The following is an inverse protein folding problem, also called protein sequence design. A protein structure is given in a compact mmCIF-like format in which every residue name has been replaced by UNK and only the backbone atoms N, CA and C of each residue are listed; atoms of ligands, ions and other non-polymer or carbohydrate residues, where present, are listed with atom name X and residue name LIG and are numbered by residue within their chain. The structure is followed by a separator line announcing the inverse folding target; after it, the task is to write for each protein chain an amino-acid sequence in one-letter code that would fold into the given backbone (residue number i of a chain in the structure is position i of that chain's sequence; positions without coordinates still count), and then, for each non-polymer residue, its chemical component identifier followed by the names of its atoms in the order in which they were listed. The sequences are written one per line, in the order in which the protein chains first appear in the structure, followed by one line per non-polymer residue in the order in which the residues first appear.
data_IF_023431754868
#
_entry.id   IF_023431754868
#
_cell.length_a   1.000
_cell.length_b   1.000
_cell.length_c   1.000
_cell.angle_alpha   90.00
_cell.angle_beta   90.00
_cell.angle_gamma   90.00
#
_symmetry.space_group_name_H-M   'P 1'
#
loop_
_entity.id
_entity.type
_entity.pdbx_description
1 polymer ?
#
# COMPACT_ATOMS: atom_id res chain seq x y z
N UNK A 1 14.58 21.16 -16.44
CA UNK A 1 13.72 22.25 -15.97
C UNK A 1 13.27 21.10 -14.86
N UNK A 2 13.40 21.82 -13.46
CA UNK A 2 12.68 21.54 -12.09
C UNK A 2 11.21 21.86 -12.38
N UNK A 3 9.93 20.48 -12.63
CA UNK A 3 8.79 21.05 -12.63
C UNK A 3 8.20 21.41 -11.25
N UNK A 4 7.78 22.21 -10.76
CA UNK A 4 7.43 23.01 -9.29
C UNK A 4 6.51 22.68 -8.84
N UNK A 5 5.21 22.93 -10.37
CA UNK A 5 3.87 23.42 -10.04
C UNK A 5 2.80 22.16 -10.54
N UNK A 6 2.18 21.97 -10.20
CA UNK A 6 1.20 20.53 -10.94
C UNK A 6 0.50 21.25 -12.10
N UNK A 7 0.39 22.53 -12.64
CA UNK A 7 0.12 22.67 -14.11
C UNK A 7 1.24 22.26 -14.64
N UNK A 8 2.58 22.62 -14.49
CA UNK A 8 3.71 22.21 -15.36
C UNK A 8 4.03 20.86 -15.35
N UNK A 9 4.02 20.20 -14.11
CA UNK A 9 4.02 18.44 -14.45
C UNK A 9 2.51 18.33 -15.60
N UNK A 10 0.94 18.75 -15.15
CA UNK A 10 0.21 18.24 -16.50
C UNK A 10 0.47 18.64 -17.70
N UNK A 11 0.89 19.91 -18.17
CA UNK A 11 1.69 20.09 -19.29
C UNK A 11 2.91 19.11 -19.44
N UNK A 12 3.74 19.08 -19.00
CA UNK A 12 4.86 17.73 -19.12
C UNK A 12 4.36 16.50 -19.48
N UNK A 13 3.19 16.10 -18.58
CA UNK A 13 2.40 14.56 -19.34
C UNK A 13 1.90 14.95 -20.48
N UNK A 14 1.05 15.85 -20.86
CA UNK A 14 0.26 16.04 -21.74
C UNK A 14 1.34 16.14 -23.75
N UNK A 15 2.53 16.40 -22.73
CA UNK A 15 3.57 16.48 -23.90
C UNK A 15 4.06 14.77 -24.48
N UNK A 16 4.34 14.08 -23.03
CA UNK A 16 4.83 13.29 -23.43
C UNK A 16 3.83 11.73 -23.91
N UNK A 17 2.30 12.38 -23.35
CA UNK A 17 1.35 11.17 -23.77
C UNK A 17 1.22 11.25 -25.33
N UNK A 18 0.98 12.76 -25.97
CA UNK A 18 1.36 13.18 -27.63
C UNK A 18 2.23 12.66 -28.71
N UNK A 19 3.65 12.63 -27.17
CA UNK A 19 4.84 12.20 -28.44
C UNK A 19 4.89 10.13 -28.39
N UNK A 20 4.02 10.07 -27.64
CA UNK A 20 3.46 8.04 -27.44
C UNK A 20 2.03 7.65 -28.18
N UNK A 21 1.85 8.78 -28.35
CA UNK A 21 -0.01 8.23 -29.53
C UNK A 21 -0.50 7.94 -28.15
N UNK A 22 -0.71 8.52 -27.15
CA UNK A 22 -1.64 8.43 -25.82
C UNK A 22 -2.91 9.66 -25.83
N UNK A 23 -4.08 8.97 -25.78
CA UNK A 23 -4.99 10.27 -25.82
C UNK A 23 -5.50 10.18 -24.25
N UNK A 24 -5.51 9.09 -23.54
CA UNK A 24 -6.01 9.83 -22.01
C UNK A 24 -4.69 8.89 -20.93
N UNK A 25 -4.35 9.29 -19.77
CA UNK A 25 -3.15 8.83 -19.26
C UNK A 25 -4.05 8.33 -17.74
N UNK A 26 -3.72 6.90 -17.01
CA UNK A 26 -4.71 6.82 -15.71
C UNK A 26 -3.32 6.53 -15.17
N UNK A 27 -3.34 7.09 -13.58
CA UNK A 27 -2.62 7.13 -12.67
C UNK A 27 -3.36 7.09 -11.31
N UNK A 28 -3.50 5.34 -11.09
CA UNK A 28 -3.84 5.15 -9.64
C UNK A 28 -2.91 4.97 -8.58
N UNK A 29 -3.62 5.23 -7.51
CA UNK A 29 -2.97 5.18 -5.93
C UNK A 29 -2.38 3.49 -5.84
N UNK A 30 -0.87 3.26 -6.07
CA UNK A 30 -0.76 2.00 -5.99
C UNK A 30 0.86 1.98 -6.32
N UNK A 31 1.23 1.14 -6.11
CA UNK A 31 2.60 0.43 -5.86
C UNK A 31 2.93 -1.06 -6.47
N UNK A 32 4.00 -1.72 -6.54
CA UNK A 32 4.18 -3.02 -7.56
C UNK A 32 3.30 -4.34 -6.74
N UNK A 33 2.75 -3.76 -5.54
CA UNK A 33 2.61 -5.14 -4.20
C UNK A 33 1.17 -4.55 -3.59
N UNK A 34 0.63 -3.43 -4.71
CA UNK A 34 -0.89 -3.13 -4.21
C UNK A 34 -1.52 -2.69 -2.98
N UNK A 35 0.21 -2.00 -1.91
CA UNK A 35 0.23 -1.96 -0.43
C UNK A 35 -0.83 -0.61 -0.16
N UNK A 36 -1.05 -0.68 0.92
CA UNK A 36 -2.13 0.14 1.20
C UNK A 36 -1.24 1.65 1.38
N UNK A 37 -0.28 1.38 2.08
CA UNK A 37 0.87 2.72 2.44
C UNK A 37 1.48 2.44 1.61
N UNK A 38 2.13 3.56 0.13
CA UNK A 38 3.15 3.52 -0.80
C UNK A 38 4.59 4.11 0.11
N UNK A 39 5.14 3.77 -0.52
CA UNK A 39 6.95 4.00 -0.47
C UNK A 39 6.53 5.31 -1.50
N UNK A 40 7.53 6.38 -0.71
CA UNK A 40 7.36 7.72 -1.24
C UNK A 40 8.03 7.67 -2.65
N UNK A 41 8.58 6.18 -3.17
CA UNK A 41 8.70 6.93 -4.91
C UNK A 41 7.64 5.96 -5.21
N UNK A 42 6.57 5.56 -5.40
CA UNK A 42 5.21 5.43 -6.04
C UNK A 42 4.49 6.20 -5.38
N UNK A 43 4.29 7.82 -4.80
CA UNK A 43 3.38 8.77 -4.99
C UNK A 43 3.13 9.41 -6.09
N UNK A 44 3.20 8.82 -7.12
CA UNK A 44 3.42 9.51 -8.74
C UNK A 44 2.02 10.45 -8.70
N UNK A 45 0.58 10.01 -8.17
CA UNK A 45 -0.68 10.51 -8.21
C UNK A 45 -0.90 11.68 -7.47
N UNK A 46 0.08 11.95 -6.26
CA UNK A 46 0.40 13.13 -5.23
C UNK A 46 1.71 13.52 -6.16
N UNK A 47 2.13 13.69 -6.64
CA UNK A 47 3.36 14.62 -7.53
C UNK A 47 2.49 14.73 -8.56
N UNK A 48 1.72 14.45 -9.53
CA UNK A 48 1.12 14.82 -10.54
C UNK A 48 -0.38 15.93 -10.17
N UNK A 49 -1.30 15.54 -9.16
CA UNK A 49 -2.12 16.27 -8.51
C UNK A 49 -2.15 16.92 -7.82
N UNK A 50 -1.12 16.99 -7.04
CA UNK A 50 -1.07 17.28 -5.47
C UNK A 50 -1.92 16.68 -4.28
N UNK A 51 -2.37 15.47 -4.67
CA UNK A 51 -3.52 14.95 -3.73
C UNK A 51 -2.68 14.15 -2.58
N UNK A 52 -3.01 14.13 -1.46
CA UNK A 52 -2.01 13.28 -0.93
C UNK A 52 -3.09 11.93 0.21
N UNK A 53 -4.09 11.74 -0.74
CA UNK A 53 -5.57 10.46 -0.37
C UNK A 53 -5.08 9.14 -0.63
N UNK A 54 -5.01 7.85 0.04
CA UNK A 54 -5.34 6.80 -0.50
C UNK A 54 -6.56 6.48 -1.08
N UNK A 55 -6.38 5.13 -2.28
CA UNK A 55 -7.91 4.65 -2.81
C UNK A 55 -8.12 5.48 -3.66
N UNK A 56 -7.58 6.26 -4.44
CA UNK A 56 -7.79 7.15 -5.32
C UNK A 56 -7.49 6.69 -6.86
N UNK A 57 -8.10 7.60 -8.19
CA UNK A 57 -7.76 7.17 -9.64
C UNK A 57 -6.75 8.87 -9.99
N UNK A 58 -6.29 9.02 -10.66
CA UNK A 58 -6.08 10.38 -11.36
C UNK A 58 -5.99 10.34 -13.05
N UNK A 59 -7.06 10.85 -13.59
CA UNK A 59 -7.23 11.02 -15.23
C UNK A 59 -6.82 11.92 -15.51
N UNK A 60 -5.81 12.17 -16.90
CA UNK A 60 -5.65 13.03 -17.66
C UNK A 60 -5.75 12.98 -19.00
N UNK A 61 -6.53 13.60 -19.45
CA UNK A 61 -6.24 13.95 -20.97
C UNK A 61 -5.86 15.15 -21.35
N UNK A 62 -5.97 15.53 -23.02
CA UNK A 62 -5.65 15.87 -23.39
C UNK A 62 -6.12 17.83 -23.16
N UNK A 63 -6.98 18.26 -22.46
CA UNK A 63 -7.95 19.43 -21.83
C UNK A 63 -7.83 18.89 -20.91
N UNK A 64 -8.54 18.03 -19.80
CA UNK A 64 -9.21 17.66 -18.81
C UNK A 64 -7.67 17.42 -18.13
N UNK A 65 -8.37 17.19 -16.47
CA UNK A 65 -7.76 16.45 -15.67
C UNK A 65 -9.09 16.04 -14.34
N UNK A 66 -8.87 14.90 -13.77
CA UNK A 66 -10.24 14.47 -13.47
C UNK A 66 -9.63 13.28 -11.94
N UNK A 67 -10.00 13.91 -10.43
CA UNK A 67 -8.98 12.65 -9.41
C UNK A 67 -10.48 12.17 -9.01
N UNK A 68 -10.41 10.98 -8.85
CA UNK A 68 -11.41 10.51 -7.92
C UNK A 68 -11.00 10.35 -6.44
N UNK A 69 -11.69 10.41 -5.72
CA UNK A 69 -11.48 10.69 -4.06
C UNK A 69 -12.67 9.90 -3.45
N UNK A 70 -11.98 9.02 -2.49
CA UNK A 70 -13.89 8.30 -1.86
C UNK A 70 -14.14 9.37 -0.52
N UNK A 71 -15.25 8.91 -0.42
CA UNK A 71 -16.21 9.92 1.13
C UNK A 71 -14.60 10.24 2.31
N UNK A 72 -13.79 9.36 2.73
CA UNK A 72 -13.21 9.91 3.59
C UNK A 72 -12.18 10.97 3.29
N UNK A 73 -11.90 11.17 2.35
CA UNK A 73 -10.79 12.65 1.66
C UNK A 73 -11.68 13.31 0.77
N UNK A 74 -13.04 13.65 0.82
CA UNK A 74 -13.71 14.54 -0.20
C UNK A 74 -13.43 16.19 0.07
N UNK A 75 -13.62 16.16 1.66
CA UNK A 75 -12.66 17.89 2.06
C UNK A 75 -11.46 18.16 2.05
N UNK A 76 -10.72 16.97 2.04
CA UNK A 76 -9.48 16.87 2.16
C UNK A 76 -8.98 17.32 0.34
N UNK A 77 -9.50 16.85 -0.71
CA UNK A 77 -9.06 16.67 -2.04
C UNK A 77 -9.59 18.10 -2.44
N UNK A 78 -10.56 18.46 -1.93
CA UNK A 78 -11.52 20.10 -2.26
C UNK A 78 -10.25 21.43 -1.99
N UNK A 79 -9.36 20.80 -0.18
CA UNK A 79 -8.29 21.99 -0.45
C UNK A 79 -7.16 21.53 -1.27
N UNK A 80 -6.95 21.06 -1.16
CA UNK A 80 -5.47 20.24 -1.89
C UNK A 80 -5.36 20.39 -3.19
N UNK A 81 -6.40 20.40 -4.02
CA UNK A 81 -6.52 20.97 -5.81
C UNK A 81 -7.17 21.96 -5.65
N UNK A 82 -7.44 22.41 -4.90
CA UNK A 82 -8.08 24.14 -5.56
C UNK A 82 -7.06 24.84 -5.67
N UNK A 83 -7.70 25.98 -6.64
CA UNK A 83 -6.74 26.70 -7.75
C UNK A 83 -6.15 25.82 -8.67
N UNK A 84 -6.17 24.52 -9.01
CA UNK A 84 -5.97 23.81 -10.25
C UNK A 84 -6.75 23.91 -11.19
N UNK A 85 -6.98 23.08 -12.34
CA UNK A 85 -8.02 22.60 -13.26
C UNK A 85 -8.19 21.61 -12.85
N UNK A 86 -7.68 20.19 -11.88
CA UNK A 86 -8.23 19.25 -11.67
C UNK A 86 -9.85 19.50 -10.77
N UNK A 87 -10.94 18.46 -11.89
CA UNK A 87 -12.08 18.41 -11.55
C UNK A 87 -12.02 17.42 -10.45
N UNK A 88 -12.70 17.34 -9.22
CA UNK A 88 -12.92 15.97 -7.86
C UNK A 88 -14.36 15.75 -8.76
N UNK A 89 -14.09 14.23 -8.70
CA UNK A 89 -14.76 13.20 -8.93
C UNK A 89 -14.88 12.38 -7.29
N UNK A 90 -15.94 13.00 -6.63
CA UNK A 90 -16.74 11.88 -5.78
C UNK A 90 -17.50 10.49 -5.72
N UNK A 91 -16.27 9.62 -5.46
CA UNK A 91 -16.66 8.03 -5.69
C UNK A 91 -17.89 7.99 -5.05
N UNK A 92 -18.93 7.37 -5.58
CA UNK A 92 -19.90 6.87 -4.80
C UNK A 92 -21.15 7.62 -4.71
N UNK A 93 -21.08 9.14 -4.82
CA UNK A 93 -21.95 9.73 -5.55
C UNK A 93 -22.92 9.76 -6.61
N UNK A 94 -24.40 10.14 -6.30
CA UNK A 94 -25.23 10.12 -7.31
C UNK A 94 -24.79 11.33 -8.50
N UNK A 95 -25.24 10.28 -9.87
CA UNK A 95 -24.45 10.97 -11.10
C UNK A 95 -22.55 11.31 -11.39
N UNK A 96 -22.02 10.96 -10.31
CA UNK A 96 -20.89 10.55 -10.91
C UNK A 96 -20.52 9.50 -11.38
N UNK A 97 -19.37 9.53 -12.36
CA UNK A 97 -19.17 8.54 -13.06
C UNK A 97 -17.93 7.66 -12.36
N UNK A 98 -18.24 6.29 -12.56
CA UNK A 98 -16.76 5.21 -12.56
C UNK A 98 -15.58 6.04 -13.42
N UNK A 99 -14.36 5.30 -12.87
CA UNK A 99 -13.30 5.50 -13.34
C UNK A 99 -13.12 5.15 -14.77
N UNK A 100 -13.87 4.26 -15.22
CA UNK A 100 -14.11 3.32 -16.25
C UNK A 100 -14.77 3.61 -17.01
N UNK A 101 -16.17 4.46 -16.25
CA UNK A 101 -17.19 4.67 -17.20
C UNK A 101 -16.98 6.32 -18.42
N UNK A 102 -15.62 6.93 -17.43
CA UNK A 102 -15.17 8.25 -18.01
C UNK A 102 -13.87 8.40 -18.64
N UNK A 103 -12.55 7.01 -18.61
CA UNK A 103 -12.44 6.79 -19.49
C UNK A 103 -13.14 5.96 -20.58
N UNK A 104 -13.82 5.51 -20.95
CA UNK A 104 -14.96 5.03 -22.03
C UNK A 104 -15.64 6.44 -22.91
N UNK A 105 -16.07 7.24 -21.80
CA UNK A 105 -16.65 8.66 -22.39
C UNK A 105 -15.85 9.38 -23.42
N UNK A 106 -14.56 9.81 -22.27
CA UNK A 106 -13.33 11.02 -22.91
C UNK A 106 -12.28 10.39 -23.97
N UNK A 107 -12.29 9.13 -23.98
CA UNK A 107 -11.40 8.17 -25.28
C UNK A 107 -12.45 8.18 -26.63
N UNK A 108 -11.28 8.93 -27.16
CA UNK A 108 -11.98 8.44 -29.11
C UNK A 108 -11.92 7.32 -29.72
N UNK A 109 -12.68 7.13 -30.43
CA UNK A 109 -12.60 5.85 -31.37
C UNK A 109 -11.83 5.42 -31.47
N UNK A 110 -11.40 4.13 -31.48
CA UNK A 110 -10.00 3.46 -31.45
C UNK A 110 -8.88 4.20 -30.70
N UNK A 111 -8.90 5.18 -29.81
CA UNK A 111 -8.08 5.55 -28.85
C UNK A 111 -7.21 4.62 -28.08
N UNK A 112 -5.76 5.41 -27.44
CA UNK A 112 -5.37 4.81 -26.63
C UNK A 112 -5.18 4.99 -24.85
N UNK A 113 -5.68 4.35 -24.37
CA UNK A 113 -5.64 4.72 -23.10
C UNK A 113 -3.52 4.12 -22.37
N UNK A 114 -3.09 5.14 -21.72
CA UNK A 114 -1.43 4.79 -21.18
C UNK A 114 -2.02 4.24 -19.96
N UNK A 115 -1.33 3.67 -19.31
CA UNK A 115 -0.68 3.80 -17.26
C UNK A 115 0.24 2.67 -17.18
N UNK A 116 0.82 3.06 -16.20
CA UNK A 116 2.25 2.21 -15.75
C UNK A 116 1.64 0.96 -15.17
N UNK A 117 1.98 -0.40 -15.98
CA UNK A 117 1.81 -1.68 -15.28
C UNK A 117 2.53 -2.12 -14.55
N UNK A 118 2.96 -1.75 -14.24
CA UNK A 118 3.50 -1.66 -12.55
C UNK A 118 2.95 -1.31 -11.28
N UNK A 119 1.99 -0.34 -11.49
CA UNK A 119 1.37 0.28 -10.39
C UNK A 119 0.11 -0.14 -10.54
N UNK A 120 -0.74 -0.41 -11.36
CA UNK A 120 -1.87 -0.72 -11.65
C UNK A 120 -2.26 -2.10 -11.68
N UNK A 121 -2.90 -2.48 -10.65
CA UNK A 121 -3.62 -3.91 -10.78
C UNK A 121 -4.29 -4.71 -11.84
N UNK A 122 -4.26 -5.68 -11.85
CA UNK A 122 -4.61 -6.51 -12.94
C UNK A 122 -6.68 -6.17 -13.36
N UNK A 123 -6.59 -6.02 -12.21
CA UNK A 123 -8.31 -5.91 -11.78
C UNK A 123 -8.70 -4.83 -12.79
N UNK A 124 -8.51 -3.81 -12.09
CA UNK A 124 -8.73 -2.32 -12.77
C UNK A 124 -8.10 -2.45 -14.37
N UNK A 125 -7.41 -2.66 -14.31
CA UNK A 125 -6.95 -2.70 -16.67
C UNK A 125 -7.91 -3.46 -17.28
N UNK A 126 -8.11 -4.67 -16.47
CA UNK A 126 -9.39 -5.59 -17.07
C UNK A 126 -10.62 -4.85 -17.12
N UNK A 127 -11.13 -4.05 -16.15
CA UNK A 127 -12.28 -3.35 -15.78
C UNK A 127 -12.17 -1.91 -17.04
N UNK A 128 -11.05 -1.46 -16.95
CA UNK A 128 -11.09 -0.36 -17.83
C UNK A 128 -11.27 -0.83 -19.45
N UNK A 129 -10.07 -1.98 -19.63
CA UNK A 129 -10.31 -2.76 -21.35
C UNK A 129 -11.84 -3.03 -21.83
N UNK A 130 -12.71 -3.22 -20.29
CA UNK A 130 -13.98 -3.80 -20.74
C UNK A 130 -14.81 -2.76 -21.04
N UNK A 131 -14.78 -1.70 -20.97
CA UNK A 131 -15.36 -0.42 -20.89
C UNK A 131 -14.85 0.83 -22.07
N UNK A 132 -13.84 0.25 -22.51
CA UNK A 132 -13.15 0.79 -23.82
C UNK A 132 -13.46 -0.09 -25.13
N UNK A 133 -13.92 -1.24 -24.93
CA UNK A 133 -14.26 -2.48 -26.14
C UNK A 133 -15.02 -1.56 -27.08
N UNK A 134 -16.36 -1.15 -26.22
CA UNK A 134 -17.51 -0.26 -27.13
C UNK A 134 -16.72 0.82 -28.26
N UNK A 135 -15.76 1.49 -27.66
CA UNK A 135 -14.97 2.22 -29.01
C UNK A 135 -13.41 1.80 -29.38
N UNK A 136 -13.42 0.20 -29.54
CA UNK A 136 -12.51 -0.23 -29.90
C UNK A 136 -11.17 0.41 -29.36
N UNK A 137 -11.29 0.87 -27.96
CA UNK A 137 -9.98 1.84 -27.52
C UNK A 137 -8.86 0.33 -26.42
N UNK A 138 -7.79 0.83 -26.58
CA UNK A 138 -6.76 0.02 -26.26
C UNK A 138 -5.72 0.68 -24.78
N UNK A 139 -5.45 -0.22 -24.67
CA UNK A 139 -4.81 0.05 -23.65
C UNK A 139 -3.43 -0.24 -23.50
N UNK A 140 -2.34 0.64 -23.40
CA UNK A 140 -0.66 1.11 -24.02
C UNK A 140 -0.20 1.44 -22.23
N UNK A 141 0.57 -0.19 -21.87
CA UNK A 141 1.34 0.25 -20.63
C UNK A 141 3.03 0.83 -21.06
N UNK A 142 2.96 1.83 -20.43
CA UNK A 142 4.22 2.65 -20.51
C UNK A 142 3.99 3.27 -19.26
N UNK A 143 5.32 3.36 -19.30
CA UNK A 143 5.98 4.36 -17.35
C UNK A 143 6.45 5.73 -17.65
N UNK A 144 5.28 6.95 -17.74
CA UNK A 144 5.63 8.27 -18.02
C UNK A 144 5.64 8.84 -16.89
N UNK A 145 5.45 7.91 -15.44
CA UNK A 145 5.75 8.68 -13.88
C UNK A 145 7.27 8.71 -14.12
N UNK A 146 8.30 7.86 -14.15
CA UNK A 146 9.26 7.75 -13.99
C UNK A 146 10.44 8.44 -15.17
N UNK A 147 9.65 8.80 -16.39
CA UNK A 147 10.58 9.50 -17.19
C UNK A 147 10.05 11.37 -17.23
N UNK A 148 9.11 11.47 -16.29
CA UNK A 148 8.88 12.47 -16.10
C UNK A 148 9.19 12.97 -14.27
N UNK A 149 9.39 12.53 -13.48
CA UNK A 149 9.33 12.70 -12.50
C UNK A 149 11.17 11.91 -11.59
N UNK A 150 12.42 13.17 -12.28
CA UNK A 150 13.39 12.42 -12.34
C UNK A 150 13.86 13.57 -11.52
N UNK A 151 13.39 14.78 -11.18
CA UNK A 151 14.21 15.50 -9.88
C UNK A 151 13.21 15.01 -8.82
N UNK A 152 14.10 15.26 -7.93
CA UNK A 152 13.39 15.08 -6.43
C UNK A 152 12.82 14.02 -6.26
N UNK A 153 12.16 12.75 -6.48
CA UNK A 153 11.59 11.62 -6.73
C UNK A 153 12.57 10.69 -5.61
N UNK A 154 11.92 10.36 -4.70
CA UNK A 154 12.39 9.61 -3.45
C UNK A 154 12.95 8.26 -3.76
N UNK A 155 14.28 7.84 -3.40
CA UNK A 155 14.63 6.22 -3.55
C UNK A 155 13.96 4.96 -3.70
N UNK A 156 14.57 4.05 -4.05
CA UNK A 156 13.41 2.81 -3.49
C UNK A 156 13.97 2.74 -2.09
N UNK A 157 13.17 2.32 -1.39
CA UNK A 157 13.44 1.95 0.19
C UNK A 157 14.53 0.44 0.31
N UNK A 158 16.15 1.24 1.30
CA UNK A 158 16.78 -0.04 1.29
C UNK A 158 17.14 -0.54 2.64
N UNK A 159 16.00 -0.48 3.37
CA UNK A 159 16.03 -0.68 4.87
C UNK A 159 16.72 -2.16 5.04
N UNK A 160 17.66 -2.24 5.96
CA UNK A 160 17.53 -3.78 6.25
C UNK A 160 16.80 -5.06 6.59
N UNK A 161 16.68 -5.96 5.93
CA UNK A 161 16.21 -7.01 5.73
C UNK A 161 16.35 -8.24 7.03
N UNK A 162 15.20 -8.61 7.72
CA UNK A 162 15.46 -9.78 9.14
C UNK A 162 14.40 -10.58 9.01
N UNK A 163 14.57 -11.94 9.64
CA UNK A 163 13.50 -12.84 10.07
C UNK A 163 12.96 -12.66 11.43
N UNK A 164 11.81 -12.83 11.25
CA UNK A 164 10.94 -13.04 12.57
C UNK A 164 11.45 -14.30 12.98
N UNK A 165 11.43 -14.94 14.15
CA UNK A 165 12.27 -16.12 14.63
C UNK A 165 10.86 -16.79 14.75
N UNK A 166 10.94 -17.98 14.47
CA UNK A 166 9.97 -18.99 15.33
C UNK A 166 9.03 -19.36 16.67
N UNK A 167 10.03 -18.81 16.99
CA UNK A 167 9.23 -18.16 18.89
C UNK A 167 7.98 -17.44 18.62
N UNK A 168 8.29 -16.11 17.73
CA UNK A 168 7.38 -15.40 17.44
C UNK A 168 5.99 -15.59 16.17
N UNK A 169 6.61 -16.80 15.07
CA UNK A 169 5.95 -16.58 14.23
C UNK A 169 5.50 -18.12 14.46
N UNK A 170 5.46 -18.82 15.15
CA UNK A 170 4.97 -20.28 15.50
C UNK A 170 5.50 -21.48 14.24
N UNK A 171 5.53 -20.73 13.21
CA UNK A 171 6.14 -21.77 11.91
C UNK A 171 7.19 -21.46 11.03
N UNK A 172 8.57 -22.00 10.77
CA UNK A 172 9.17 -21.78 10.14
C UNK A 172 8.38 -21.27 8.57
N UNK A 173 9.99 -20.51 8.06
CA UNK A 173 9.09 -20.45 6.22
C UNK A 173 9.06 -21.80 5.33
N UNK A 174 10.24 -22.68 5.88
CA UNK A 174 9.95 -24.14 5.32
C UNK A 174 8.18 -24.81 5.33
N UNK A 175 7.97 -24.88 6.59
CA UNK A 175 6.62 -25.21 7.30
C UNK A 175 5.33 -24.38 6.32
N UNK A 176 5.62 -23.50 6.08
CA UNK A 176 4.74 -22.22 5.70
C UNK A 176 4.78 -22.55 4.03
N UNK A 177 5.74 -22.87 3.24
CA UNK A 177 5.92 -22.85 1.95
C UNK A 177 5.02 -24.87 1.91
N UNK A 178 5.41 -25.41 2.07
CA UNK A 178 4.47 -26.85 2.66
C UNK A 178 2.85 -26.90 2.55
N UNK A 179 2.96 -25.97 3.78
CA UNK A 179 1.56 -25.22 4.07
C UNK A 179 0.30 -25.22 2.22
N UNK A 180 1.25 -23.81 1.79
CA UNK A 180 0.97 -22.97 0.27
C UNK A 180 0.53 -24.11 -0.61
N UNK A 181 2.07 -24.90 -0.81
CA UNK A 181 1.83 -26.40 -1.70
C UNK A 181 0.62 -27.32 -2.05
N UNK A 182 0.43 -27.75 -0.59
CA UNK A 182 -0.38 -28.24 -0.31
C UNK A 182 -2.14 -27.72 -0.58
N UNK A 183 -1.95 -26.04 -0.36
CA UNK A 183 -3.29 -25.66 -0.85
C UNK A 183 -3.22 -25.38 -2.00
N UNK A 184 -2.36 -24.89 -3.17
CA UNK A 184 -2.22 -24.90 -4.17
C UNK A 184 -2.41 -26.29 -5.12
N UNK A 185 -2.11 -27.21 -4.59
CA UNK A 185 -2.68 -28.42 -5.12
C UNK A 185 -4.42 -28.92 -5.17
N UNK A 186 -4.90 -28.09 -4.12
CA UNK A 186 -6.05 -28.39 -3.69
C UNK A 186 -6.74 -27.48 -4.87
N UNK A 187 -6.30 -26.55 -5.29
CA UNK A 187 -6.89 -25.33 -5.96
C UNK A 187 -6.83 -26.13 -7.28
N UNK A 188 -5.77 -26.94 -7.89
CA UNK A 188 -5.41 -27.38 -8.58
C UNK A 188 -4.65 -26.24 -9.76
N UNK A 189 -3.47 -25.84 -8.82
CA UNK A 189 -2.43 -24.96 -9.81
C UNK A 189 -1.18 -25.96 -8.96
N UNK A 190 0.25 -25.64 -9.78
CA UNK A 190 1.34 -25.91 -9.52
C UNK A 190 2.28 -25.29 -9.09
N UNK A 191 2.08 -23.48 -9.08
CA UNK A 191 3.06 -22.33 -8.58
C UNK A 191 2.01 -21.61 -8.15
N UNK A 192 2.31 -20.48 -7.80
CA UNK A 192 2.05 -18.80 -7.12
C UNK A 192 2.95 -18.13 -7.05
N UNK A 193 2.92 -16.95 -8.28
CA UNK A 193 3.86 -15.74 -7.65
C UNK A 193 2.54 -14.87 -6.80
N UNK A 194 3.87 -14.87 -5.37
CA UNK A 194 3.30 -13.66 -4.38
C UNK A 194 3.92 -12.55 -4.25
N UNK A 195 2.79 -11.67 -4.42
CA UNK A 195 3.01 -10.21 -4.99
C UNK A 195 3.04 -9.48 -3.57
N UNK A 196 1.69 -9.56 -2.59
CA UNK A 196 1.39 -8.60 -1.44
C UNK A 196 2.45 -9.19 -0.75
N UNK A 197 2.67 -7.55 -0.16
CA UNK A 197 4.07 -7.49 1.22
C UNK A 197 3.58 -8.19 2.52
N UNK A 198 2.40 -8.14 2.71
CA UNK A 198 1.64 -8.97 4.04
C UNK A 198 1.98 -10.30 4.10
N UNK A 199 1.56 -10.98 2.80
CA UNK A 199 1.76 -12.25 2.59
C UNK A 199 2.69 -12.90 2.42
N UNK A 200 3.52 -12.54 1.73
CA UNK A 200 5.41 -12.81 1.69
C UNK A 200 5.72 -12.71 3.56
N UNK A 201 5.12 -11.23 3.79
CA UNK A 201 6.27 -10.97 5.44
C UNK A 201 5.72 -12.06 6.28
N UNK A 202 4.48 -12.89 6.21
CA UNK A 202 4.10 -13.82 6.75
C UNK A 202 4.31 -15.32 5.97
N UNK A 203 4.34 -15.62 4.43
CA UNK A 203 5.39 -16.88 4.51
C UNK A 203 6.21 -17.33 4.84
N UNK A 204 7.23 -16.18 4.33
CA UNK A 204 8.77 -16.48 4.97
C UNK A 204 9.48 -15.52 6.10
N UNK A 205 8.27 -15.10 6.56
CA UNK A 205 8.22 -14.73 8.06
C UNK A 205 9.64 -13.05 7.88
N UNK A 206 9.43 -12.53 6.85
CA UNK A 206 10.61 -11.56 6.31
C UNK A 206 10.12 -10.24 6.74
N UNK A 207 11.17 -9.46 7.05
CA UNK A 207 10.28 -7.86 7.72
C UNK A 207 11.59 -6.76 6.96
N UNK A 208 11.36 -5.86 6.47
CA UNK A 208 12.22 -4.56 6.62
C UNK A 208 10.89 -3.71 6.83
N UNK A 209 11.82 -2.42 6.85
CA UNK A 209 10.87 -0.91 7.16
C UNK A 209 10.90 -0.42 5.86
N UNK A 210 10.25 -0.90 4.60
CA UNK A 210 9.64 0.14 3.80
C UNK A 210 8.50 0.88 3.10
N UNK A 211 7.79 0.32 4.19
CA UNK A 211 6.64 0.75 4.10
C UNK A 211 6.32 1.50 5.49
N UNK A 212 5.89 2.69 5.22
CA UNK A 212 5.43 2.97 6.65
C UNK A 212 4.87 2.73 7.23
N UNK A 213 4.75 2.30 8.74
CA UNK A 213 4.19 2.09 10.33
C UNK A 213 4.24 0.65 9.59
N UNK A 214 4.17 -0.07 8.69
CA UNK A 214 4.22 -1.52 8.48
C UNK A 214 6.19 -2.21 8.22
N UNK A 215 6.00 -3.40 8.91
CA UNK A 215 7.23 -3.89 8.92
C UNK A 215 7.43 -4.69 7.86
N UNK A 216 7.35 -4.39 6.24
CA UNK A 216 6.99 -5.02 5.41
C UNK A 216 8.73 -5.16 4.55
N UNK A 217 9.58 -6.34 3.73
CA UNK A 217 9.83 -6.07 2.66
C UNK A 217 9.40 -5.52 1.35
N UNK A 218 9.89 -4.85 0.42
CA UNK A 218 9.58 -4.74 -1.31
C UNK A 218 10.10 -6.24 -1.57
N UNK A 219 9.35 -6.93 -1.64
CA UNK A 219 10.13 -8.41 -2.72
C UNK A 219 8.93 -9.10 -3.49
N UNK A 220 9.03 -9.86 -4.23
CA UNK A 220 8.45 -10.89 -4.78
C UNK A 220 8.46 -12.34 -4.36
N UNK A 221 7.75 -13.35 -4.37
CA UNK A 221 7.99 -15.00 -4.02
C UNK A 221 7.37 -15.64 -5.14
N UNK A 222 8.16 -16.31 -5.72
CA UNK A 222 7.50 -17.31 -6.81
C UNK A 222 8.22 -18.59 -6.21
N UNK A 223 6.57 -19.66 -6.23
CA UNK A 223 6.68 -20.68 -5.46
C UNK A 223 6.03 -21.95 -6.26
N UNK A 224 6.80 -22.85 -6.66
CA UNK A 224 6.35 -24.29 -7.35
C UNK A 224 6.04 -25.69 -6.25
N UNK A 225 5.99 -26.17 -6.84
CA UNK A 225 5.97 -27.69 -5.74
C UNK A 225 7.14 -27.90 -5.20
N UNK A 226 8.31 -27.28 -5.91
CA UNK A 226 9.67 -27.66 -5.10
C UNK A 226 10.94 -26.68 -5.14
N UNK A 227 10.18 -25.67 -6.13
CA UNK A 227 10.79 -24.16 -5.47
C UNK A 227 10.43 -22.98 -4.82
N UNK A 228 11.38 -22.37 -4.29
CA UNK A 228 10.51 -20.83 -3.56
C UNK A 228 11.87 -20.03 -4.07
N UNK A 229 11.42 -19.07 -4.81
CA UNK A 229 12.61 -18.29 -4.88
C UNK A 229 12.14 -16.24 -4.60
N UNK A 230 13.09 -16.17 -3.98
CA UNK A 230 12.62 -14.63 -3.45
C UNK A 230 13.55 -13.55 -4.18
N UNK A 231 13.02 -12.80 -5.29
CA UNK A 231 13.57 -11.47 -5.52
C UNK A 231 13.22 -10.18 -4.65
N UNK A 232 14.30 -9.98 -4.17
CA UNK A 232 14.72 -9.05 -3.35
C UNK A 232 15.81 -8.08 -3.40
N UNK A 233 16.23 -6.93 -2.82
CA UNK A 233 17.61 -6.11 -3.21
C UNK A 233 18.43 -6.84 -2.42
N UNK A 234 19.01 -8.07 -2.66
CA UNK A 234 19.90 -8.74 -2.08
C UNK A 234 21.38 -7.88 -1.43
N UNK A 235 21.24 -6.36 -1.31
CA UNK A 235 22.24 -5.99 -0.22
C UNK A 235 21.95 -6.08 0.90
N UNK A 236 20.03 -5.80 1.48
CA UNK A 236 20.01 -5.59 2.39
C UNK A 236 19.67 -6.80 3.38
N UNK A 237 19.79 -8.27 2.81
CA UNK A 237 20.00 -9.31 3.12
C UNK A 237 21.07 -9.04 3.40
N UNK A 238 20.63 -9.60 5.46
CA UNK A 238 22.15 -9.86 6.02
C UNK A 238 22.56 -10.96 6.04
N UNK A 239 23.64 -11.59 5.82
CA UNK A 239 24.35 -12.83 5.65
C UNK A 239 23.70 -13.90 6.71
N UNK A 240 23.26 -13.41 8.18
CA UNK A 240 22.36 -15.08 8.89
C UNK A 240 20.99 -14.71 8.42
N UNK A 241 20.40 -13.75 7.88
CA UNK A 241 18.79 -14.17 7.19
C UNK A 241 19.02 -14.61 5.85
N UNK A 242 20.24 -14.21 5.04
CA UNK A 242 20.25 -15.37 3.58
C UNK A 242 20.66 -16.71 3.82
N UNK A 243 21.45 -16.96 4.99
CA UNK A 243 21.28 -17.96 5.52
C UNK A 243 19.89 -19.14 6.24
N UNK A 244 19.41 -18.43 6.63
CA UNK A 244 18.41 -18.78 7.20
C UNK A 244 17.10 -19.25 5.86
N UNK A 245 17.08 -18.07 4.41
CA UNK A 245 16.24 -18.16 3.80
C UNK A 245 16.51 -19.67 3.24
N UNK A 246 17.93 -19.79 2.97
CA UNK A 246 18.47 -21.38 2.44
C UNK A 246 18.30 -22.27 3.05
N UNK A 247 18.73 -22.08 4.40
CA UNK A 247 18.48 -23.45 5.29
C UNK A 247 16.78 -24.16 5.16
N UNK A 248 15.75 -23.16 4.78
CA UNK A 248 14.22 -23.30 4.41
C UNK A 248 14.68 -23.44 3.16
N UNK A 249 15.07 -23.17 2.12
CA UNK A 249 14.74 -23.89 1.12
C UNK A 249 14.24 -23.01 0.11
N UNK A 250 14.67 -21.25 0.20
CA UNK A 250 14.21 -20.21 -0.53
C UNK A 250 15.66 -20.00 -1.24
N UNK A 251 15.57 -19.95 -2.35
CA UNK A 251 16.34 -19.63 -3.17
C UNK A 251 16.80 -17.87 -3.50
N UNK A 252 17.52 -17.22 -3.64
CA UNK A 252 17.38 -15.60 -3.85
C UNK A 252 17.89 -14.82 -4.94
N UNK A 253 16.78 -14.36 -5.57
CA UNK A 253 17.15 -13.87 -6.44
C UNK A 253 17.21 -12.10 -6.76
N UNK A 254 17.96 -11.21 -7.54
CA UNK A 254 17.42 -9.56 -6.88
C UNK A 254 16.18 -9.25 -7.89
N UNK A 255 15.92 -8.13 -7.18
CA UNK A 255 14.09 -7.61 -7.15
C UNK A 255 14.03 -7.61 -8.48
N UNK A 256 14.62 -6.97 -9.39
CA UNK A 256 14.20 -5.99 -10.57
C UNK A 256 14.65 -7.64 -11.90
N UNK A 257 15.03 -8.74 -11.23
CA UNK A 257 14.70 -9.78 -11.85
C UNK A 257 13.29 -10.94 -12.69
N UNK A 258 12.35 -10.41 -11.68
CA UNK A 258 11.03 -10.79 -11.61
C UNK A 258 10.60 -10.81 -13.12
N UNK A 259 10.17 -9.91 -13.56
CA UNK A 259 9.65 -9.95 -15.31
C UNK A 259 10.09 -10.47 -15.69
N UNK A 260 11.69 -10.95 -15.73
CA UNK A 260 12.52 -11.53 -16.58
C UNK A 260 12.94 -12.90 -16.62
N UNK A 261 13.05 -13.42 -14.76
CA UNK A 261 12.73 -14.63 -14.93
C UNK A 261 11.35 -15.63 -15.11
N UNK A 262 9.75 -14.78 -14.83
CA UNK A 262 8.94 -15.40 -15.26
C UNK A 262 9.09 -14.95 -17.31
N UNK A 263 9.51 -14.15 -17.85
CA UNK A 263 9.12 -14.92 -19.17
C UNK A 263 10.30 -15.62 -19.40
N UNK A 264 11.42 -16.08 -18.64
CA UNK A 264 12.12 -17.08 -19.33
C UNK A 264 11.86 -18.61 -18.50
N UNK A 265 10.54 -18.27 -17.88
CA UNK A 265 10.06 -20.18 -17.19
C UNK A 265 9.97 -20.92 -18.39
N UNK A 266 10.72 -22.09 -18.09
CA UNK A 266 10.28 -23.05 -19.35
C UNK A 266 9.64 -24.59 -18.92
N UNK A 267 9.01 -24.81 -17.35
CA UNK A 267 8.64 -25.63 -16.97
C UNK A 267 7.20 -25.52 -17.15
N UNK A 268 6.38 -26.23 -17.11
CA UNK A 268 4.70 -25.90 -17.85
C UNK A 268 4.41 -25.74 -16.16
N UNK A 269 3.68 -24.63 -15.97
CA UNK A 269 3.35 -24.56 -14.58
C UNK A 269 2.02 -23.75 -15.08
N UNK A 270 0.62 -24.27 -13.97
CA UNK A 270 -0.35 -23.56 -13.64
C UNK A 270 -0.66 -22.59 -12.75
N UNK A 271 -0.11 -21.19 -13.00
CA UNK A 271 0.19 -20.60 -11.82
C UNK A 271 -1.13 -19.52 -11.46
N UNK A 272 -0.99 -19.43 -10.14
CA UNK A 272 -2.39 -19.09 -9.50
C UNK A 272 -1.83 -17.16 -9.35
N UNK A 273 -2.51 -16.41 -9.89
CA UNK A 273 -2.69 -15.23 -10.02
C UNK A 273 -3.72 -14.22 -9.38
N UNK A 274 -3.69 -13.80 -8.53
CA UNK A 274 -4.56 -12.90 -7.71
C UNK A 274 -4.96 -11.72 -8.36
N UNK A 275 -6.42 -11.43 -9.18
CA UNK A 275 -6.37 -10.19 -10.55
C UNK A 275 -6.66 -8.86 -9.34
N UNK A 276 -6.91 -9.01 -7.98
CA UNK A 276 -7.02 -8.08 -7.07
C UNK A 276 -5.57 -7.01 -6.63
N UNK A 277 -4.58 -8.68 -6.54
CA UNK A 277 -3.47 -7.66 -5.93
C UNK A 277 -2.28 -7.68 -6.86
N UNK A 278 -2.29 -8.43 -7.59
CA UNK A 278 -1.07 -8.83 -8.58
C UNK A 278 -1.23 -7.51 -9.61
N UNK A 279 0.26 -6.91 -9.84
CA UNK A 279 0.38 -5.89 -10.93
C UNK A 279 0.20 -6.39 -12.54
N UNK A 280 -0.16 -5.76 -13.54
CA UNK A 280 -0.69 -6.04 -14.49
C UNK A 280 0.59 -6.03 -15.51
N UNK A 281 1.61 -5.72 -15.04
CA UNK A 281 2.90 -5.63 -16.05
C UNK A 281 3.23 -6.97 -15.59
N UNK A 282 3.25 -7.72 -14.18
CA UNK A 282 4.22 -9.21 -14.31
C UNK A 282 2.56 -9.92 -14.77
N UNK A 283 1.47 -9.96 -14.50
CA UNK A 283 0.23 -10.43 -14.88
C UNK A 283 0.14 -10.80 -16.67
N UNK A 284 0.79 -9.73 -17.46
CA UNK A 284 1.05 -9.39 -18.67
C UNK A 284 1.94 -11.14 -19.00
N UNK A 285 3.12 -10.42 -18.79
CA UNK A 285 4.56 -11.18 -18.44
C UNK A 285 4.43 -12.47 -18.13
N UNK A 286 3.27 -12.87 -17.19
CA UNK A 286 2.73 -14.40 -17.20
C UNK A 286 1.97 -14.79 -18.38
N UNK A 287 1.49 -14.16 -18.71
CA UNK A 287 -0.05 -14.90 -19.82
C UNK A 287 1.08 -14.58 -21.50
N UNK A 288 1.61 -13.93 -21.56
CA UNK A 288 2.43 -13.87 -22.57
C UNK A 288 3.91 -15.24 -22.91
N UNK A 289 3.91 -15.94 -21.70
CA UNK A 289 5.22 -17.20 -21.25
C UNK A 289 4.09 -18.18 -21.85
N UNK A 290 4.54 -19.39 -23.01
CA UNK A 290 3.56 -19.75 -23.44
C UNK A 290 3.60 -21.79 -22.42
N UNK A 291 5.06 -21.66 -21.46
CA UNK A 291 4.89 -22.66 -20.43
C UNK A 291 4.02 -22.30 -19.31
N UNK A 292 3.51 -21.08 -19.20
CA UNK A 292 2.34 -20.82 -18.10
C UNK A 292 1.49 -20.68 -18.62
N UNK A 293 0.59 -21.22 -17.41
CA UNK A 293 -1.26 -21.27 -17.46
C UNK A 293 -1.59 -20.05 -16.70
N UNK A 294 -1.77 -18.86 -16.30
CA UNK A 294 -2.50 -18.17 -15.73
C UNK A 294 -3.74 -18.95 -14.84
N UNK A 295 -4.22 -19.09 -13.74
CA UNK A 295 -5.13 -19.23 -13.45
C UNK A 295 -5.92 -18.32 -11.95
N UNK A 296 -6.77 -17.45 -12.53
CA UNK A 296 -7.20 -16.12 -11.98
C UNK A 296 -7.83 -16.77 -10.26
N UNK A 297 -7.54 -16.70 -9.57
CA UNK A 297 -8.02 -17.57 -8.00
C UNK A 297 -7.61 -16.37 -6.78
N UNK A 298 -8.11 -16.17 -5.70
CA UNK A 298 -8.09 -15.49 -4.58
C UNK A 298 -6.76 -16.04 -4.06
N UNK A 299 -5.66 -15.48 -3.40
CA UNK A 299 -4.51 -15.53 -2.97
C UNK A 299 -5.20 -16.18 -1.85
N UNK A 300 -4.65 -17.55 -1.40
CA UNK A 300 -5.05 -18.58 -0.28
C UNK A 300 -3.86 -17.87 1.01
N UNK A 301 -2.94 -17.54 0.55
CA UNK A 301 -2.45 -16.49 1.73
C UNK A 301 -3.28 -15.85 2.69
N UNK A 302 -3.70 -15.15 1.93
CA UNK A 302 -4.62 -14.11 2.95
C UNK A 302 -5.72 -14.51 4.01
N UNK A 303 -6.32 -15.94 3.70
CA UNK A 303 -7.39 -16.91 5.06
C UNK A 303 -5.90 -17.45 5.33
N UNK A 304 -5.17 -17.84 5.14
CA UNK A 304 -4.00 -19.01 6.33
C UNK A 304 -3.31 -18.24 7.24
N UNK A 305 -3.00 -16.63 6.71
CA UNK A 305 -2.15 -15.94 8.00
C UNK A 305 -3.78 -14.97 8.72
N UNK A 306 -4.77 -15.47 8.38
CA UNK A 306 -6.02 -14.47 9.20
C UNK A 306 -6.60 -15.78 10.05
N UNK A 307 -6.50 -17.19 9.68
CA UNK A 307 -6.33 -17.85 11.04
C UNK A 307 -5.15 -18.37 11.64
N UNK A 308 -4.71 -17.43 12.92
CA UNK A 308 -3.90 -17.38 13.62
C UNK A 308 -3.69 -18.65 14.41
N UNK A 309 -2.33 -19.07 14.69
CA UNK A 309 -1.75 -20.22 15.04
C UNK A 309 -1.79 -20.00 16.74
N UNK A 310 -1.53 -20.69 17.66
CA UNK A 310 -1.56 -20.49 19.15
C UNK A 310 -0.74 -19.87 19.79
N UNK A 311 0.59 -19.66 18.64
CA UNK A 311 1.75 -18.86 18.79
C UNK A 311 1.52 -17.50 18.86
N UNK A 312 0.83 -16.99 17.51
CA UNK A 312 0.62 -15.73 17.00
C UNK A 312 -0.55 -15.11 18.59
N UNK A 313 -1.56 -16.05 18.38
CA UNK A 313 -2.80 -15.42 19.16
C UNK A 313 -1.90 -15.50 20.43
N UNK A 314 -1.30 -16.33 21.22
CA UNK A 314 -0.93 -15.68 22.62
C UNK A 314 -0.32 -14.42 22.56
N UNK A 315 0.72 -14.29 22.24
CA UNK A 315 1.81 -13.19 21.34
C UNK A 315 0.89 -11.96 21.10
N UNK A 316 -0.20 -11.95 20.24
CA UNK A 316 -1.01 -10.82 20.07
C UNK A 316 -2.03 -10.48 21.17
N UNK A 317 -2.31 -11.68 22.05
CA UNK A 317 -3.23 -11.22 23.18
C UNK A 317 -1.67 -10.11 24.37
N UNK A 318 -0.55 -10.76 24.55
CA UNK A 318 0.43 -9.85 24.88
C UNK A 318 0.50 -9.00 24.34
N UNK A 319 0.46 -8.58 23.54
CA UNK A 319 1.07 -7.52 22.79
C UNK A 319 -0.44 -6.11 23.14
N UNK A 320 -1.39 -7.07 23.10
CA UNK A 320 -2.48 -6.08 23.34
C UNK A 320 -2.58 -5.59 25.08
N UNK A 321 -1.91 -6.07 25.75
CA UNK A 321 -1.77 -6.06 26.88
C UNK A 321 -0.74 -4.81 27.45
N UNK A 322 0.31 -5.13 26.77
CA UNK A 322 1.28 -3.94 27.17
C UNK A 322 1.02 -2.44 26.17
N UNK A 323 0.22 -2.68 25.38
CA UNK A 323 -0.11 -1.44 24.28
C UNK A 323 -1.67 -1.20 25.28
N UNK A 324 -2.03 -1.84 26.26
CA UNK A 324 -3.19 -1.27 26.94
C UNK A 324 -2.56 -0.52 28.02
N UNK A 325 -1.53 -1.16 28.44
CA UNK A 325 -0.47 -0.15 29.53
C UNK A 325 -0.03 1.14 28.98
N UNK A 326 -0.08 1.65 27.90
CA UNK A 326 0.85 2.48 27.23
C UNK A 326 -0.69 3.39 27.05
N UNK A 327 -1.25 3.23 26.42
CA UNK A 327 -3.32 3.92 26.56
C UNK A 327 -3.29 4.21 27.75
N UNK A 328 -3.21 3.20 28.96
CA UNK A 328 -3.90 3.74 30.39
C UNK A 328 -2.50 5.13 30.82
N UNK A 329 -1.25 5.17 30.50
CA UNK A 329 -0.58 5.87 30.82
C UNK A 329 -0.62 7.38 29.94
N UNK A 330 -1.03 7.15 28.71
CA UNK A 330 -1.54 8.31 27.84
C UNK A 330 -2.41 8.70 28.45
N UNK A 331 -3.49 8.12 28.68
CA UNK A 331 -4.87 9.00 28.98
C UNK A 331 -4.20 9.73 30.55
N UNK A 332 -3.80 9.23 31.33
CA UNK A 332 -3.64 9.69 32.53
C UNK A 332 -2.67 11.01 32.20
N UNK A 333 -1.50 10.79 31.91
CA UNK A 333 -0.91 12.17 31.26
C UNK A 333 -1.21 13.61 30.83
N UNK A 334 -2.56 13.05 29.36
CA UNK A 334 -3.40 13.82 28.93
C UNK A 334 -4.34 14.45 30.21
N UNK A 335 -4.86 13.53 30.56
CA UNK A 335 -5.91 14.32 32.13
C UNK A 335 -5.17 15.44 33.18
N UNK A 336 -3.95 14.82 33.37
CA UNK A 336 -3.14 15.86 34.43
C UNK A 336 -2.73 16.84 33.64
N UNK A 337 -1.93 16.77 32.72
CA UNK A 337 -1.51 17.83 31.85
C UNK A 337 -2.33 19.10 31.40
N UNK A 338 -3.89 18.86 30.79
CA UNK A 338 -5.24 19.40 30.68
C UNK A 338 -5.20 20.32 31.89
N UNK A 339 -5.59 19.58 33.34
CA UNK A 339 -5.77 19.90 34.66
C UNK A 339 -4.95 21.05 35.08
N UNK A 340 -3.60 20.94 34.27
CA UNK A 340 -2.33 21.98 34.74
C UNK A 340 -2.73 22.95 34.34
N UNK A 341 -3.34 23.34 33.14
CA UNK A 341 -3.86 23.75 32.19
C UNK A 341 -2.47 24.01 31.18
N UNK A 342 -1.95 23.16 30.70
CA UNK A 342 -0.85 23.22 30.10
C UNK A 342 -1.33 23.36 28.46
N UNK A 343 -1.32 24.25 27.60
CA UNK A 343 -1.75 23.92 26.04
C UNK A 343 -0.82 22.66 25.52
N UNK A 344 -1.90 22.14 25.19
CA UNK A 344 -1.91 20.75 24.27
C UNK A 344 -2.46 21.13 23.24
N UNK A 345 -2.04 19.97 22.02
CA UNK A 345 -2.01 20.10 20.35
C UNK A 345 -2.82 18.95 20.00
N UNK A 346 -3.22 18.55 18.68
CA UNK A 346 -2.99 17.23 18.39
C UNK A 346 -2.31 16.65 18.59
N UNK A 347 -0.88 17.37 17.81
CA UNK A 347 0.58 16.90 17.85
C UNK A 347 1.15 16.55 18.96
N UNK A 348 0.55 16.86 19.97
CA UNK A 348 1.11 16.60 21.41
C UNK A 348 0.54 15.44 21.56
N UNK A 349 -0.90 15.04 21.33
CA UNK A 349 -1.53 13.79 21.93
C UNK A 349 -0.50 12.48 21.10
N UNK A 350 0.05 12.42 19.71
CA UNK A 350 1.00 11.63 19.36
C UNK A 350 1.99 11.43 19.95
N UNK A 351 2.42 12.60 20.03
CA UNK A 351 4.48 12.43 21.25
C UNK A 351 4.12 11.84 22.44
N UNK A 352 2.97 11.71 23.00
CA UNK A 352 2.61 11.58 24.40
C UNK A 352 2.50 10.40 23.84
N UNK A 353 1.36 9.44 22.87
CA UNK A 353 0.92 8.36 22.74
C UNK A 353 2.45 7.47 22.45
N UNK A 354 3.11 8.20 21.52
CA UNK A 354 4.39 7.95 21.29
C UNK A 354 5.51 7.24 21.80
N UNK A 355 5.70 8.39 22.98
CA UNK A 355 6.09 7.95 24.44
C UNK A 355 5.91 7.05 25.10
N UNK A 356 4.65 6.59 25.33
CA UNK A 356 4.40 5.39 25.90
C UNK A 356 4.65 4.17 25.66
N UNK A 357 4.03 3.85 24.25
CA UNK A 357 4.05 2.66 23.59
C UNK A 357 5.88 1.99 22.93
N UNK A 358 6.48 3.67 22.50
CA UNK A 358 8.13 3.70 22.52
C UNK A 358 8.67 2.86 23.86
N UNK A 359 8.24 3.16 25.03
CA UNK A 359 8.95 2.66 26.19
C UNK A 359 7.97 1.26 26.21
N UNK A 360 7.44 0.55 25.41
CA UNK A 360 6.93 -0.69 25.60
C UNK A 360 8.32 -2.05 25.07
N UNK A 361 8.62 -2.95 25.92
CA UNK A 361 8.82 -4.45 25.42
C UNK A 361 8.64 -4.55 23.93
N UNK A 362 9.38 -4.94 22.88
CA UNK A 362 9.47 -5.37 21.59
C UNK A 362 8.50 -4.00 20.38
N UNK A 363 8.73 -3.08 20.95
CA UNK A 363 7.76 -2.30 19.95
C UNK A 363 8.62 -2.07 18.33
N UNK A 364 8.89 -1.92 17.59
CA UNK A 364 9.22 -1.45 16.56
C UNK A 364 8.52 0.04 15.61
N UNK A 365 7.31 0.00 15.52
CA UNK A 365 7.05 1.13 14.76
C UNK A 365 5.41 1.45 15.44
N UNK A 366 5.05 2.50 15.33
CA UNK A 366 3.73 2.59 14.90
C UNK A 366 2.63 2.40 13.99
N UNK A 367 1.50 1.39 14.63
CA UNK A 367 0.52 0.59 13.26
C UNK A 367 0.83 1.18 12.23
N UNK A 368 0.05 2.21 12.19
CA UNK A 368 -0.28 3.66 11.04
C UNK A 368 -0.20 4.91 12.18
N UNK A 369 0.09 5.84 11.26
CA UNK A 369 -0.44 7.21 12.03
C UNK A 369 -1.42 7.82 12.52
N UNK A 370 -0.80 7.77 13.97
CA UNK A 370 -1.84 8.58 14.61
C UNK A 370 -2.52 9.04 14.51
N UNK A 371 -3.95 8.85 14.22
CA UNK A 371 -5.32 10.34 14.10
C UNK A 371 -5.57 10.51 15.87
N UNK A 372 -5.12 11.57 16.12
CA UNK A 372 -5.46 12.42 16.90
C UNK A 372 -6.86 13.86 16.34
N UNK A 373 -7.64 13.62 16.50
CA UNK A 373 -8.62 14.28 15.70
C UNK A 373 -9.74 15.56 16.76
N UNK A 374 -9.52 16.51 17.27
CA UNK A 374 -10.26 17.67 18.22
C UNK A 374 -11.75 18.02 17.65
N UNK A 375 -12.53 17.70 17.76
CA UNK A 375 -13.57 18.92 17.66
C UNK A 375 -14.05 18.63 16.10
N UNK A 376 -14.15 19.64 15.57
CA UNK A 376 -14.41 19.42 13.59
C UNK A 376 -13.44 18.20 13.28
N UNK A 377 -12.34 18.25 13.67
CA UNK A 377 -11.34 17.51 12.61
C UNK A 377 -11.75 15.84 12.83
N UNK A 378 -12.85 15.24 13.67
CA UNK A 378 -13.00 14.15 13.86
C UNK A 378 -14.16 13.87 12.83
N UNK A 379 -14.29 14.42 12.39
CA UNK A 379 -15.25 14.23 10.65
C UNK A 379 -14.34 14.03 9.70
N UNK A 380 -12.97 14.05 9.88
CA UNK A 380 -12.07 13.07 8.84
C UNK A 380 -11.74 11.61 9.02
N UNK A 381 -12.22 11.07 8.46
CA UNK A 381 -11.58 9.40 9.22
C UNK A 381 -10.11 9.38 9.18
N UNK A 382 -9.75 9.97 8.27
CA UNK A 382 -8.32 9.29 8.07
C UNK A 382 -7.41 11.11 8.28
N UNK A 383 -7.70 12.23 9.23
CA UNK A 383 -7.52 13.51 9.31
C UNK A 383 -6.18 12.90 9.90
N UNK A 384 -4.84 13.30 9.73
CA UNK A 384 -3.56 14.19 10.19
C UNK A 384 -3.24 14.92 10.38
N UNK A 385 -3.24 15.23 11.87
CA UNK A 385 -2.66 16.91 12.43
C UNK A 385 -0.97 17.15 11.57
N UNK A 386 -0.70 18.46 11.23
CA UNK A 386 0.74 18.73 11.29
C UNK A 386 1.04 20.21 11.50
N UNK A 387 2.44 20.51 11.54
CA UNK A 387 2.95 21.79 12.15
C UNK A 387 1.97 22.89 11.88
N UNK A 388 1.42 22.87 10.35
CA UNK A 388 0.93 23.96 9.46
C UNK A 388 -1.01 23.84 9.80
N UNK A 389 -1.39 22.35 10.32
CA UNK A 389 -2.78 22.85 10.19
C UNK A 389 -2.95 21.22 11.29
N UNK A 390 -2.84 22.11 12.96
CA UNK A 390 -3.51 21.14 13.80
C UNK A 390 -4.68 22.11 15.00
N UNK A 391 -5.60 21.40 15.87
CA UNK A 391 -5.83 22.04 16.80
C UNK A 391 -5.39 22.42 18.04
N UNK A 392 -5.64 23.17 18.79
CA UNK A 392 -5.43 23.10 20.58
C UNK A 392 -6.51 22.59 20.82
N UNK A 393 -6.43 21.93 22.23
CA UNK A 393 -7.08 20.87 22.65
C UNK A 393 -7.72 22.02 24.00
N UNK A 394 -8.91 22.14 24.27
CA UNK A 394 -9.46 22.79 25.08
C UNK A 394 -10.13 21.96 26.32
N UNK A 395 -10.67 22.38 27.31
CA UNK A 395 -11.19 21.64 28.65
C UNK A 395 -12.46 21.17 28.41
N UNK A 396 -12.77 21.31 26.56
CA UNK A 396 -14.41 21.32 26.51
C UNK A 396 -14.51 19.89 25.20
N UNK A 397 -15.34 19.31 24.94
CA UNK A 397 -15.82 18.82 23.70
C UNK A 397 -15.04 17.38 23.96
N UNK A 398 -14.68 16.89 22.67
CA UNK A 398 -14.26 15.76 22.81
C UNK A 398 -12.99 15.49 21.23
N UNK A 399 -12.15 14.62 22.40
CA UNK A 399 -11.09 14.16 21.38
C UNK A 399 -10.95 12.99 21.03
N UNK A 400 -10.79 12.59 19.42
CA UNK A 400 -10.93 11.48 18.96
C UNK A 400 -9.23 11.09 18.89
N UNK A 401 -9.26 9.72 19.35
CA UNK A 401 -8.00 8.96 19.06
C UNK A 401 -7.95 7.80 18.78
N UNK A 402 -7.57 7.77 17.17
CA UNK A 402 -7.11 6.46 16.79
C UNK A 402 -5.87 6.05 16.28
N UNK A 403 -4.97 5.15 16.98
CA UNK A 403 -3.66 5.05 17.14
C UNK A 403 -3.43 3.28 17.35
N UNK A 404 -2.43 2.60 17.05
CA UNK A 404 -2.01 1.47 16.72
C UNK A 404 0.03 1.64 17.33
N UNK A 405 -0.22 -0.18 17.38
CA UNK A 405 1.21 -0.39 17.53
C UNK A 405 2.09 -1.49 16.91
N UNK A 406 3.02 -1.68 16.10
CA UNK A 406 3.68 -2.81 15.91
C UNK A 406 4.73 -3.01 16.90
N UNK A 407 4.78 -4.66 17.27
CA UNK A 407 5.26 -5.25 17.83
C UNK A 407 5.89 -6.36 17.47
N UNK A 408 7.17 -6.84 18.20
CA UNK A 408 7.73 -7.99 17.59
C UNK A 408 6.58 -9.24 17.65
N UNK A 409 5.84 -9.33 18.59
CA UNK A 409 4.79 -10.21 18.87
C UNK A 409 3.63 -10.45 18.20
N UNK A 410 3.16 -9.19 17.42
CA UNK A 410 2.06 -8.41 17.68
C UNK A 410 1.27 -7.00 17.09
N UNK A 411 0.25 -6.69 16.49
CA UNK A 411 0.18 -5.81 16.24
C UNK A 411 -0.90 -5.15 16.87
N UNK A 412 -1.20 -3.92 17.23
CA UNK A 412 -2.51 -3.23 18.03
C UNK A 412 -3.28 -2.50 16.65
N UNK A 413 -4.52 -2.29 17.62
CA UNK A 413 -5.19 -0.85 16.59
C UNK A 413 -6.36 -0.35 17.50
N UNK A 414 -6.39 0.37 18.02
CA UNK A 414 -7.19 1.14 19.48
C UNK A 414 -7.65 2.55 19.03
N UNK A 415 -9.30 2.44 18.93
CA UNK A 415 -9.73 3.82 18.60
C UNK A 415 -10.50 4.30 20.12
N UNK A 416 -10.47 5.27 20.66
CA UNK A 416 -10.99 5.69 21.56
C UNK A 416 -11.73 7.23 21.42
N UNK A 417 -12.79 7.73 22.13
CA UNK A 417 -12.93 9.25 22.39
C UNK A 417 -12.77 10.30 23.61
N UNK A 418 -12.29 10.57 23.82
CA UNK A 418 -12.07 11.51 25.72
C UNK A 418 -12.65 12.65 25.45
N UNK A 419 -13.64 12.79 26.56
CA UNK A 419 -14.29 14.13 26.85
C UNK A 419 -13.33 14.66 27.50
N UNK A 420 -12.78 15.88 26.77
CA UNK A 420 -11.99 17.04 27.45
C UNK A 420 -12.42 18.43 28.66
N UNK A 421 -13.45 17.62 29.45
CA UNK A 421 -14.61 18.27 30.66
C UNK A 421 -15.95 18.34 30.43
N UNK A 422 -16.62 19.76 30.49
CA UNK A 422 -17.79 19.82 30.12
C UNK A 422 -18.16 20.13 28.27
N UNK A 423 -19.18 18.41 28.51
CA UNK A 423 -19.58 18.34 26.96
C UNK A 423 -20.76 19.32 26.65
#
# INVERSE_FOLDING_TARGET
MSMNTVPERLAALRAAMDANGVDLYLIPVGDPHSSEYLPDHYTSLTYFSGFHGENSNFVVTRDKSALWADGRYFVQAEKEIAGTEIELERMGEPGVPTVEQYCADALPEGGVLGLCGLTASCQLVRSVQKALDAKHGTIKTLNLEDALWTEGRPALPETPAWLLSKEYAGFAPAEKLEQLRAKLKELGCTAQLVGKLDNLAWLLNLRAMDIQCTPYAMAYCYVTGDRAVLFINTRRLGAEAAAELKENGVEIAEYDDILTFLAAETEAQTVLADPASVNYAVYETLNNNPALTVKDEADPLLPMKGVKNETELNHNREAHLRDAVAMVRFQKELEERLAAGEELTELTVDEILHKYRSAQDKFIVESFGTIAAYGGNAAMMHYHATEEDHAKLEKKGFLLVDSGATYMDGTTDITRTYPLGEL
#
